data_IF_164799806836
#
_entry.id   IF_164799806836
#
_cell.length_a   1.000
_cell.length_b   1.000
_cell.length_c   1.000
_cell.angle_alpha   90.00
_cell.angle_beta   90.00
_cell.angle_gamma   90.00
#
_symmetry.space_group_name_H-M   'P 1'
#
loop_
_entity.id
_entity.type
_entity.pdbx_description
1 polymer ?
#
# COMPACT_ATOMS: atom_id res chain seq x y z
N UNK A 1 -12.26 10.52 -2.17
CA UNK A 1 -11.49 10.74 -1.32
C UNK A 1 -10.76 9.29 -0.87
N UNK A 2 -9.75 9.00 -1.33
CA UNK A 2 -8.67 8.15 -0.97
C UNK A 2 -8.42 8.88 0.28
N UNK A 3 -8.71 7.54 1.99
CA UNK A 3 -8.51 8.28 2.95
C UNK A 3 -7.60 7.53 3.95
N UNK A 4 -6.21 7.96 3.91
CA UNK A 4 -5.12 6.96 4.23
C UNK A 4 -4.27 7.19 5.88
N UNK A 5 -4.52 6.63 6.31
CA UNK A 5 -4.06 6.08 8.29
C UNK A 5 -2.79 6.56 8.26
N UNK A 6 -1.99 5.91 7.76
CA UNK A 6 -0.26 5.58 8.51
C UNK A 6 0.55 5.83 6.96
N UNK A 7 1.95 6.57 7.44
CA UNK A 7 2.53 6.18 6.23
C UNK A 7 3.51 5.25 7.02
N UNK A 8 3.97 5.06 8.35
CA UNK A 8 4.57 4.17 9.07
C UNK A 8 4.06 3.25 10.20
N UNK A 9 4.18 2.23 10.09
CA UNK A 9 4.28 1.18 11.64
C UNK A 9 4.86 1.39 12.27
N UNK A 10 5.17 -0.06 12.75
CA UNK A 10 6.57 -0.35 13.94
C UNK A 10 7.81 0.00 13.06
N UNK A 11 7.78 -0.45 12.07
CA UNK A 11 9.42 0.11 11.36
C UNK A 11 9.16 1.35 10.67
N UNK A 12 10.15 2.05 11.37
CA UNK A 12 10.91 3.67 10.97
C UNK A 12 10.81 3.17 9.30
N UNK A 13 10.65 4.42 8.53
CA UNK A 13 10.66 4.77 7.19
C UNK A 13 11.94 5.92 7.44
N UNK A 14 11.35 6.85 8.09
CA UNK A 14 12.81 7.84 8.85
C UNK A 14 12.77 8.35 10.15
N UNK A 15 13.62 8.97 10.21
CA UNK A 15 14.25 9.21 11.51
C UNK A 15 13.26 10.25 12.40
N UNK A 16 12.48 9.85 13.14
CA UNK A 16 11.53 10.96 14.07
C UNK A 16 9.75 10.57 13.02
N UNK A 17 9.75 9.43 12.56
CA UNK A 17 8.14 9.54 11.94
C UNK A 17 7.37 8.77 12.77
N UNK A 18 6.47 8.26 12.55
CA UNK A 18 4.78 8.16 13.31
C UNK A 18 5.46 6.42 14.14
N UNK A 19 6.52 5.81 13.36
CA UNK A 19 6.94 4.38 14.21
C UNK A 19 7.01 4.45 15.82
N UNK A 20 7.88 5.58 16.40
CA UNK A 20 7.71 5.65 17.39
C UNK A 20 6.87 5.49 18.70
N UNK A 21 5.43 5.90 18.13
CA UNK A 21 4.42 5.86 18.43
C UNK A 21 3.23 4.73 18.04
N UNK A 22 3.71 4.47 16.92
CA UNK A 22 2.86 3.36 16.39
C UNK A 22 2.15 2.27 17.33
N UNK A 23 3.02 1.29 18.20
CA UNK A 23 2.26 0.17 19.22
C UNK A 23 2.07 0.94 20.28
N UNK A 24 2.12 1.66 20.96
CA UNK A 24 0.91 2.36 21.75
C UNK A 24 -0.02 3.15 21.65
N UNK A 25 0.23 3.76 20.05
CA UNK A 25 -1.42 4.77 20.07
C UNK A 25 -2.18 4.25 18.42
N UNK A 26 -1.48 3.43 17.92
CA UNK A 26 -1.96 2.92 16.61
C UNK A 26 -3.56 2.86 16.59
N UNK A 27 -4.36 2.15 18.00
CA UNK A 27 -5.94 1.94 17.75
C UNK A 27 -6.64 2.54 18.12
N UNK A 28 -6.20 3.92 19.06
CA UNK A 28 -6.80 4.97 19.64
C UNK A 28 -6.70 5.80 18.31
N UNK A 29 -5.88 6.18 17.52
CA UNK A 29 -5.35 7.25 16.57
C UNK A 29 -6.27 6.94 15.24
N UNK A 30 -6.41 5.49 15.04
CA UNK A 30 -6.79 4.71 14.17
C UNK A 30 -9.00 4.98 14.21
N UNK A 31 -9.03 4.78 15.41
CA UNK A 31 -10.34 5.26 15.92
C UNK A 31 -10.35 6.49 15.70
N UNK A 32 -9.86 7.70 16.12
CA UNK A 32 -9.96 9.12 15.92
C UNK A 32 -10.36 9.47 14.39
N UNK A 33 -9.42 8.99 13.92
CA UNK A 33 -9.39 9.03 12.48
C UNK A 33 -10.49 8.65 11.50
N UNK A 34 -11.06 7.36 12.05
CA UNK A 34 -11.82 6.83 10.71
C UNK A 34 -13.71 7.28 11.31
N UNK A 35 -13.39 7.66 13.18
CA UNK A 35 -15.02 8.12 13.36
C UNK A 35 -14.94 9.87 12.83
N UNK A 36 -13.96 10.33 12.70
CA UNK A 36 -13.62 12.22 12.09
C UNK A 36 -14.20 11.94 11.44
N UNK A 37 -13.69 10.98 9.99
CA UNK A 37 -13.65 11.04 8.51
C UNK A 37 -15.18 10.30 8.07
N UNK A 38 -15.24 9.10 8.67
CA UNK A 38 -16.31 8.61 8.11
C UNK A 38 -18.41 9.05 7.63
N UNK A 39 -18.08 10.14 8.68
CA UNK A 39 -19.36 10.73 7.85
C UNK A 39 -19.56 11.56 6.40
N UNK A 40 -17.94 11.52 5.69
CA UNK A 40 -18.01 12.42 4.63
C UNK A 40 -18.44 11.51 3.83
N UNK A 41 -19.57 11.72 3.05
CA UNK A 41 -19.97 10.71 1.56
C UNK A 41 -18.38 10.84 0.59
N UNK A 42 -17.63 11.80 0.18
CA UNK A 42 -15.85 12.31 -0.55
C UNK A 42 -15.70 10.80 0.04
N UNK A 43 -15.63 10.15 1.18
CA UNK A 43 -14.54 9.46 1.09
C UNK A 43 -15.08 8.06 0.84
N UNK A 44 -14.57 7.29 0.26
CA UNK A 44 -14.93 6.10 -0.71
C UNK A 44 -14.19 5.36 -0.25
N UNK A 45 -13.14 5.32 0.26
CA UNK A 45 -11.95 4.10 0.29
C UNK A 45 -10.99 4.78 1.40
N UNK A 46 -10.55 3.64 2.53
CA UNK A 46 -10.16 3.54 3.73
C UNK A 46 -8.72 3.17 3.44
N UNK A 47 -7.49 3.31 3.31
CA UNK A 47 -6.31 2.70 3.43
C UNK A 47 -5.62 2.72 5.20
N UNK A 48 -4.73 1.38 5.20
CA UNK A 48 -4.44 1.28 6.57
C UNK A 48 -3.11 1.56 6.30
N UNK A 49 -2.89 2.22 5.78
CA UNK A 49 -1.04 2.68 5.18
C UNK A 49 -0.45 2.79 3.60
N UNK A 50 0.69 3.46 4.08
CA UNK A 50 1.21 3.92 2.72
C UNK A 50 2.91 2.69 2.70
N UNK A 51 3.20 2.12 1.58
CA UNK A 51 4.66 1.83 1.48
C UNK A 51 5.04 1.44 2.76
N UNK A 52 4.28 0.36 3.28
CA UNK A 52 4.63 0.37 5.09
C UNK A 52 6.07 -0.76 5.08
N UNK A 53 7.02 -0.43 5.70
CA UNK A 53 8.24 -1.58 5.59
C UNK A 53 8.08 -2.66 5.94
N UNK A 54 6.63 -3.59 7.17
CA UNK A 54 6.02 -4.64 7.21
C UNK A 54 5.72 -5.33 6.11
N UNK A 55 4.98 -4.82 5.14
CA UNK A 55 4.68 -5.63 3.83
C UNK A 55 5.21 -6.85 3.77
N UNK A 56 6.56 -6.70 3.94
CA UNK A 56 7.77 -8.59 3.83
C UNK A 56 7.13 -9.61 4.97
N UNK A 57 6.27 -8.92 6.04
CA UNK A 57 6.47 -9.97 6.89
C UNK A 57 6.93 -9.66 8.23
N UNK A 58 8.24 -8.86 8.08
CA UNK A 58 8.79 -7.94 9.42
C UNK A 58 7.57 -7.69 10.30
N UNK A 59 8.44 -7.91 11.58
CA UNK A 59 7.59 -6.80 12.79
C UNK A 59 5.88 -7.34 13.19
N UNK A 60 5.66 -8.86 12.49
CA UNK A 60 4.33 -9.07 12.34
C UNK A 60 3.44 -8.47 11.49
N UNK A 61 4.12 -7.98 10.58
CA UNK A 61 3.57 -6.87 9.29
C UNK A 61 1.93 -7.19 8.64
N UNK A 62 2.39 -9.26 8.53
CA UNK A 62 0.98 -9.74 7.82
C UNK A 62 -0.08 -9.73 8.56
N UNK A 63 0.11 -10.13 10.25
CA UNK A 63 -0.75 -10.02 11.32
C UNK A 63 -1.49 -8.17 11.50
N UNK A 64 -0.72 -7.70 11.41
CA UNK A 64 -1.09 -6.09 11.72
C UNK A 64 -1.79 -5.77 10.62
N UNK A 65 -1.43 -5.83 9.70
CA UNK A 65 -2.41 -5.62 8.20
C UNK A 65 -3.82 -5.96 8.28
N UNK A 66 -3.98 -7.28 8.65
CA UNK A 66 -5.32 -7.78 9.19
C UNK A 66 -6.16 -7.19 10.46
N UNK A 67 -5.38 -7.04 10.99
CA UNK A 67 -5.75 -6.05 12.43
C UNK A 67 -6.07 -4.72 12.31
N UNK A 68 -5.71 -4.47 11.52
CA UNK A 68 -5.65 -2.83 10.89
C UNK A 68 -7.09 -2.70 10.12
N UNK A 69 -7.18 -3.50 8.92
CA UNK A 69 -8.27 -3.61 7.84
C UNK A 69 -9.83 -4.73 9.11
N UNK A 70 -9.35 -5.35 10.18
CA UNK A 70 -10.41 -5.56 10.60
C UNK A 70 -10.71 -4.38 11.83
N UNK A 71 -9.86 -3.57 12.34
CA UNK A 71 -10.55 -2.26 13.19
C UNK A 71 -11.13 -1.65 12.32
N UNK A 72 -10.78 -1.36 11.45
CA UNK A 72 -11.50 -0.31 9.90
C UNK A 72 -13.01 -0.77 10.02
N UNK A 73 -13.09 -2.10 9.87
CA UNK A 73 -14.50 -2.71 9.81
C UNK A 73 -15.19 -2.57 10.49
N UNK A 74 -14.67 -3.00 11.96
CA UNK A 74 -15.69 -2.85 13.21
C UNK A 74 -15.50 -1.41 13.00
N UNK A 75 -15.33 -0.24 12.70
CA UNK A 75 -15.87 0.87 13.13
C UNK A 75 -16.49 1.78 11.42
N UNK A 76 -16.64 1.02 10.89
CA UNK A 76 -16.90 1.44 9.27
C UNK A 76 -17.13 0.36 8.37
N UNK A 77 -18.00 -0.61 7.93
CA UNK A 77 -18.37 -1.68 7.53
C UNK A 77 -18.85 -1.09 5.50
N UNK A 78 -19.15 -0.22 5.30
CA UNK A 78 -19.55 0.60 4.47
C UNK A 78 -18.31 0.88 3.13
N UNK A 79 -17.14 0.84 3.76
CA UNK A 79 -16.02 1.61 2.69
C UNK A 79 -15.34 0.18 2.25
N UNK A 80 -14.55 -0.08 1.37
CA UNK A 80 -13.57 -0.91 0.90
C UNK A 80 -12.38 -0.48 1.72
N UNK A 81 -11.46 -1.43 2.04
CA UNK A 81 -9.94 -1.51 2.85
C UNK A 81 -8.70 -1.70 1.59
N UNK A 82 -7.88 -1.00 2.15
CA UNK A 82 -6.76 -0.56 1.09
C UNK A 82 -5.77 -0.78 1.42
N UNK A 83 -4.37 -0.58 0.83
CA UNK A 83 -2.76 -0.33 1.56
C UNK A 83 -2.36 0.00 0.25
N UNK A 84 -1.44 1.28 -0.12
CA UNK A 84 -0.72 1.59 -1.05
C UNK A 84 0.74 0.33 -0.78
N UNK A 85 0.87 -0.23 -1.66
CA UNK A 85 2.40 -1.62 -1.55
C UNK A 85 2.99 -0.63 -2.98
N UNK A 86 4.85 -0.76 -2.68
CA UNK A 86 5.27 -0.40 -3.43
C UNK A 86 6.54 -1.33 -3.98
N UNK A 87 7.13 -1.01 -4.74
CA UNK A 87 8.39 -2.00 -5.41
C UNK A 87 9.22 -2.08 -4.28
N UNK A 88 10.12 -3.42 -3.55
CA UNK A 88 10.70 -3.40 -2.50
C UNK A 88 12.05 -2.28 -2.02
N UNK A 89 12.00 -1.66 -1.32
CA UNK A 89 12.47 -0.42 -0.65
C UNK A 89 13.25 -0.52 0.56
N UNK A 90 12.57 -1.57 1.60
CA UNK A 90 12.51 -1.66 2.77
C UNK A 90 11.91 -2.75 3.67
N UNK A 91 12.73 -3.18 4.48
CA UNK A 91 12.40 -4.80 5.07
C UNK A 91 13.04 -5.94 4.04
N UNK A 92 12.62 -5.95 2.72
CA UNK A 92 13.39 -6.42 1.97
C UNK A 92 14.46 -6.51 1.48
N UNK A 93 15.35 -5.16 1.22
CA UNK A 93 16.16 -4.77 0.96
C UNK A 93 17.19 -5.21 2.38
N UNK A 94 16.84 -5.08 3.12
CA UNK A 94 17.84 -5.93 4.55
C UNK A 94 17.86 -7.35 4.45
N UNK A 95 16.71 -8.08 4.18
CA UNK A 95 16.93 -9.59 3.62
C UNK A 95 17.61 -10.08 2.58
N UNK A 96 17.51 -9.04 1.86
CA UNK A 96 18.30 -9.74 0.33
C UNK A 96 19.59 -9.08 0.79
N UNK A 97 19.83 -7.91 1.32
CA UNK A 97 21.21 -7.45 1.93
C UNK A 97 22.17 -8.68 2.58
N UNK A 98 21.41 -9.56 3.22
CA UNK A 98 22.05 -10.42 4.04
C UNK A 98 22.72 -11.50 2.91
N UNK A 99 22.44 -11.22 1.60
CA UNK A 99 22.68 -12.84 1.00
C UNK A 99 22.82 -12.24 -0.09
N UNK A 100 22.65 -11.17 -1.61
CA UNK A 100 23.16 -11.21 -2.36
C UNK A 100 23.75 -9.67 -2.59
N UNK A 101 25.16 -9.50 -3.52
CA UNK A 101 25.51 -7.96 -3.80
C UNK A 101 24.20 -7.18 -4.71
N UNK A 102 24.12 -6.17 -4.53
CA UNK A 102 23.36 -4.89 -4.14
C UNK A 102 23.85 -4.29 -5.91
N UNK A 103 24.54 -5.13 -6.77
CA UNK A 103 25.00 -4.46 -8.35
C UNK A 103 23.94 -5.25 -9.16
N UNK A 104 23.23 -6.43 -8.91
CA UNK A 104 22.29 -7.04 -10.09
C UNK A 104 20.74 -6.25 -9.73
N UNK A 105 20.72 -5.73 -10.81
CA UNK A 105 18.73 -6.05 -11.29
C UNK A 105 18.34 -6.24 -10.23
N UNK A 106 17.68 -6.37 -9.55
CA UNK A 106 16.58 -7.36 -8.73
C UNK A 106 15.77 -8.14 -9.96
N UNK A 107 16.03 -8.77 -11.08
CA UNK A 107 15.21 -8.57 -12.26
C UNK A 107 14.71 -10.61 -12.21
N UNK A 108 13.94 -10.19 -12.61
CA UNK A 108 12.81 -11.25 -12.95
C UNK A 108 12.41 -12.79 -12.19
N UNK A 109 13.92 -13.32 -11.37
CA UNK A 109 13.97 -14.22 -10.62
C UNK A 109 13.28 -14.45 -9.15
N UNK A 110 14.08 -13.20 -8.94
CA UNK A 110 13.56 -13.11 -7.31
C UNK A 110 12.30 -12.26 -7.69
N UNK A 111 12.24 -11.60 -8.08
CA UNK A 111 10.45 -10.68 -8.37
C UNK A 111 9.36 -11.13 -8.08
N UNK A 112 9.41 -12.43 -9.31
CA UNK A 112 8.49 -13.57 -9.16
C UNK A 112 8.00 -13.81 -7.73
N UNK A 113 8.79 -15.25 -7.17
CA UNK A 113 8.60 -15.80 -6.23
C UNK A 113 8.74 -14.94 -4.63
N UNK A 114 9.10 -13.77 -4.66
CA UNK A 114 9.09 -12.96 -3.20
C UNK A 114 7.77 -12.12 -3.82
N UNK A 115 7.69 -11.38 -4.45
CA UNK A 115 6.05 -10.60 -4.68
C UNK A 115 5.38 -11.15 -4.43
N UNK A 116 4.85 -12.70 -4.91
CA UNK A 116 3.92 -13.19 -4.86
C UNK A 116 3.87 -13.47 -3.46
N UNK A 117 4.76 -14.40 -3.17
CA UNK A 117 4.81 -15.16 -1.23
C UNK A 117 4.19 -13.90 -1.08
N UNK A 118 4.90 -12.37 -0.57
CA UNK A 118 4.66 -12.04 0.68
C UNK A 118 3.81 -10.48 0.18
N UNK A 119 3.04 -10.31 -0.93
CA UNK A 119 2.24 -9.47 -1.17
C UNK A 119 0.65 -10.16 -1.17
N UNK A 120 0.91 -11.46 -1.48
CA UNK A 120 -0.53 -12.47 -0.98
C UNK A 120 -0.97 -12.47 0.65
N UNK A 121 0.23 -12.83 1.41
CA UNK A 121 0.52 -12.63 2.80
C UNK A 121 -0.30 -11.22 3.53
N UNK A 122 0.17 -10.22 2.73
CA UNK A 122 0.05 -8.96 3.25
C UNK A 122 -1.37 -8.30 2.89
N UNK A 123 -1.44 -8.55 2.13
CA UNK A 123 -3.09 -8.34 1.18
C UNK A 123 -4.37 -9.18 1.45
N UNK A 124 -3.98 -10.02 1.71
CA UNK A 124 -5.18 -10.86 2.47
C UNK A 124 -6.58 -10.53 2.88
N UNK A 125 -5.87 -9.87 4.14
CA UNK A 125 -6.99 -8.96 4.70
C UNK A 125 -8.00 -7.76 3.47
N UNK A 126 -7.57 -7.01 2.65
CA UNK A 126 -7.63 -6.28 1.94
C UNK A 126 -8.94 -6.21 1.16
N UNK A 127 -10.19 -5.15 0.71
CA UNK A 127 -10.87 -5.47 0.02
C UNK A 127 -9.94 -5.05 -1.88
N UNK A 128 -9.32 -4.36 -1.89
CA UNK A 128 -8.68 -3.89 -2.66
C UNK A 128 -7.03 -3.66 -2.56
N UNK A 129 -6.02 -3.63 -3.44
CA UNK A 129 -4.74 -3.67 -3.25
C UNK A 129 -3.91 -2.59 -4.05
N UNK A 130 -3.63 -1.33 -3.59
CA UNK A 130 -3.16 -0.53 -3.88
C UNK A 130 -2.10 -0.42 -4.45
N UNK A 131 -1.51 -0.19 -5.74
CA UNK A 131 -0.40 -0.31 -6.68
C UNK A 131 0.33 1.25 -6.39
N UNK A 132 1.58 1.46 -5.67
CA UNK A 132 2.20 2.87 -6.06
C UNK A 132 3.37 2.28 -6.98
N UNK A 133 3.29 2.83 -8.02
CA UNK A 133 3.88 3.03 -9.04
C UNK A 133 4.43 1.66 -10.31
N UNK A 134 3.64 0.71 -10.41
CA UNK A 134 3.58 -0.15 -10.39
C UNK A 134 2.38 -0.94 -11.55
N UNK A 135 2.27 -0.26 -12.24
CA UNK A 135 1.19 -0.49 -13.16
C UNK A 135 1.66 -1.76 -14.23
N UNK A 136 3.13 -1.97 -14.38
CA UNK A 136 3.85 -2.84 -14.98
C UNK A 136 3.19 -4.08 -14.49
N UNK A 137 2.61 -4.15 -13.14
CA UNK A 137 2.59 -5.57 -12.67
C UNK A 137 0.91 -6.13 -12.67
N UNK A 138 -0.03 -4.84 -12.92
CA UNK A 138 -1.59 -5.17 -13.24
C UNK A 138 -1.97 -6.81 -13.98
N UNK A 139 -1.21 -7.06 -15.34
CA UNK A 139 -1.68 -7.74 -15.94
C UNK A 139 -1.19 -9.31 -15.35
N UNK A 140 0.12 -9.29 -14.74
CA UNK A 140 0.94 -10.62 -14.26
C UNK A 140 0.36 -10.86 -12.94
N UNK A 141 0.20 -10.29 -12.05
CA UNK A 141 -0.58 -10.29 -10.81
C UNK A 141 -2.21 -10.84 -11.06
N UNK A 142 -3.02 -10.26 -11.90
CA UNK A 142 -4.33 -10.77 -12.11
C UNK A 142 -4.03 -12.32 -13.06
N UNK A 143 -2.85 -12.52 -13.13
CA UNK A 143 -3.15 -14.03 -13.73
C UNK A 143 -2.80 -14.69 -12.33
N UNK A 144 -2.23 -14.23 -11.22
CA UNK A 144 -1.68 -15.15 -10.63
C UNK A 144 -2.24 -14.83 -9.40
N UNK A 145 -3.55 -13.97 -9.13
CA UNK A 145 -4.90 -13.68 -8.23
C UNK A 145 -5.68 -12.94 -8.39
N UNK A 146 -6.36 -14.13 -9.69
CA UNK A 146 -7.75 -13.54 -10.24
C UNK A 146 -8.96 -12.78 -9.82
N UNK A 147 -8.60 -13.27 -8.10
CA UNK A 147 -10.13 -12.36 -7.52
C UNK A 147 -9.52 -11.01 -7.24
N UNK A 148 -8.30 -10.38 -7.16
CA UNK A 148 -8.11 -9.19 -7.12
C UNK A 148 -8.12 -8.11 -7.52
N UNK A 149 -8.91 -7.52 -6.82
CA UNK A 149 -9.12 -5.94 -7.04
C UNK A 149 -7.81 -5.05 -7.48
N UNK A 150 -7.75 -4.24 -8.27
CA UNK A 150 -6.65 -3.76 -8.23
C UNK A 150 -6.67 -1.70 -8.06
N UNK A 151 -5.93 -0.74 -7.62
CA UNK A 151 -5.93 0.34 -7.57
C UNK A 151 -4.36 0.77 -8.01
N UNK A 152 -4.43 1.88 -8.97
CA UNK A 152 -3.52 2.88 -8.70
C UNK A 152 -3.50 3.73 -7.67
N UNK A 153 -2.52 3.61 -6.37
CA UNK A 153 -2.72 4.03 -5.07
C UNK A 153 -1.69 5.39 -5.22
N UNK A 154 -0.91 5.15 -5.71
CA UNK A 154 -0.01 6.51 -6.46
C UNK A 154 0.96 6.43 -7.45
N UNK A 155 0.61 7.38 -8.10
CA UNK A 155 1.04 7.34 -9.85
C UNK A 155 1.39 8.80 -9.75
N UNK A 156 2.46 9.15 -10.74
CA UNK A 156 2.93 10.34 -11.19
C UNK A 156 1.82 10.98 -12.35
N UNK A 157 1.90 12.47 -11.93
CA UNK A 157 0.94 13.46 -12.75
C UNK A 157 1.81 13.42 -14.30
N UNK A 158 2.82 13.03 -14.45
CA UNK A 158 3.40 13.13 -16.23
C UNK A 158 2.77 12.18 -16.70
N UNK A 159 2.35 10.70 -15.92
CA UNK A 159 1.96 9.44 -16.70
C UNK A 159 0.74 9.42 -16.99
N UNK A 160 -0.24 9.99 -16.44
CA UNK A 160 -1.36 9.59 -16.71
C UNK A 160 -2.15 9.26 -17.91
N UNK A 161 -1.25 10.02 -18.88
CA UNK A 161 -2.06 9.75 -20.24
C UNK A 161 -1.38 8.01 -20.58
N UNK A 162 -0.61 7.88 -20.35
CA UNK A 162 -0.14 6.25 -20.15
C UNK A 162 -0.71 5.48 -19.41
N UNK A 163 -1.12 5.90 -17.90
CA UNK A 163 -1.97 4.98 -17.31
C UNK A 163 -3.38 4.77 -17.08
N UNK A 164 -4.07 5.83 -17.84
CA UNK A 164 -5.53 5.66 -17.67
C UNK A 164 -6.37 4.94 -18.59
N UNK A 165 -5.29 4.84 -19.78
CA UNK A 165 -6.13 3.53 -21.04
C UNK A 165 -5.85 2.26 -20.55
N UNK A 166 -5.18 1.71 -19.22
CA UNK A 166 -4.64 0.37 -18.24
C UNK A 166 -5.99 0.65 -17.87
N UNK A 167 -6.42 1.29 -17.11
CA UNK A 167 -7.97 1.47 -15.74
C UNK A 167 -9.32 1.24 -16.75
N UNK A 168 -9.14 1.86 -18.17
CA UNK A 168 -10.20 1.49 -18.72
C UNK A 168 -10.10 -0.02 -19.66
N UNK A 169 -9.16 -0.40 -19.86
CA UNK A 169 -9.07 -1.81 -20.42
C UNK A 169 -9.21 -2.76 -19.73
N UNK A 170 -8.24 -2.55 -18.32
CA UNK A 170 -8.38 -3.81 -17.57
C UNK A 170 -9.69 -3.63 -16.01
N UNK A 171 -10.50 -4.63 -16.30
CA UNK A 171 -11.51 -4.91 -15.25
C UNK A 171 -11.49 -4.72 -13.87
N UNK A 172 -10.43 -5.41 -13.73
CA UNK A 172 -10.13 -5.48 -12.45
C UNK A 172 -8.91 -4.27 -11.77
N UNK A 173 -8.63 -2.97 -12.56
CA UNK A 173 -8.20 -1.99 -12.04
C UNK A 173 -9.12 -0.96 -11.71
N UNK A 174 -9.69 -0.66 -11.06
CA UNK A 174 -10.78 0.30 -10.70
C UNK A 174 -10.82 1.91 -10.96
N UNK A 175 -8.92 2.22 -11.02
CA UNK A 175 -8.82 3.47 -10.76
C UNK A 175 -7.21 3.84 -10.76
N UNK A 176 -6.94 5.13 -10.62
CA UNK A 176 -5.67 5.50 -10.41
C UNK A 176 -5.77 7.18 -9.67
N UNK A 177 -5.14 7.05 -8.44
CA UNK A 177 -5.00 8.40 -7.91
C UNK A 177 -3.44 8.69 -8.61
N UNK A 178 -2.93 10.00 -8.74
CA UNK A 178 -2.25 10.53 -8.92
C UNK A 178 -1.73 11.52 -7.29
N UNK A 179 -0.06 11.59 -7.55
CA UNK A 179 0.89 11.84 -6.40
C UNK A 179 1.39 13.14 -7.13
N UNK A 180 1.54 14.48 -6.40
CA UNK A 180 0.03 14.83 -5.54
C UNK A 180 -0.47 15.98 -6.06
N UNK A 181 -1.60 16.37 -5.52
CA UNK A 181 -2.32 17.65 -5.76
C UNK A 181 -1.73 19.06 -5.52
N UNK A 182 -1.17 18.97 -4.21
CA UNK A 182 -0.65 19.94 -3.37
C UNK A 182 0.60 19.98 -2.96
N UNK A 183 1.66 19.45 -2.65
CA UNK A 183 3.07 19.05 -1.22
C UNK A 183 3.81 18.83 -2.58
N UNK A 184 3.93 19.25 -3.88
CA UNK A 184 5.03 18.63 -4.99
C UNK A 184 6.34 19.83 -4.35
N UNK A 185 5.99 21.00 -3.53
CA UNK A 185 7.63 21.59 -3.17
C UNK A 185 8.31 21.40 -1.69
N UNK A 186 7.21 19.89 -1.01
CA UNK A 186 8.12 19.44 0.01
C UNK A 186 8.95 18.57 -0.27
N UNK A 187 8.72 17.53 -1.34
CA UNK A 187 9.62 16.81 -1.73
C UNK A 187 10.14 16.61 -2.79
N UNK A 188 10.01 18.12 -3.46
CA UNK A 188 11.04 18.70 -5.13
C UNK A 188 12.10 19.51 -4.36
N UNK A 189 12.81 19.20 -3.56
CA UNK A 189 13.65 20.06 -2.92
C UNK A 189 15.32 19.00 -3.36
#
# INVERSE_FOLDING_TARGET
VFDEAFDAWGMAKRGGDYSQFFDADWEKDLTAFIKRDRPHPSVILWSTGNEIPERGGLNNGYSMATRLANAIRDLDASRPITNGICSFWSGLDDYMAEGKNQSQNVSDDITENVWERYTEAFTNGLDIVGYNYLEDLYERDHKMFPERVMLGSENFPKEIGYRWPLVERLPYVIGDFTWTAWDYLGEAG
#
